data_IF_526554823708
#
_entry.id   IF_526554823708
#
_cell.length_a   1.000
_cell.length_b   1.000
_cell.length_c   1.000
_cell.angle_alpha   90.00
_cell.angle_beta   90.00
_cell.angle_gamma   90.00
#
_symmetry.space_group_name_H-M   'P 1'
#
loop_
_entity.id
_entity.type
_entity.pdbx_description
1 polymer ?
#
# COMPACT_ATOMS: atom_id res chain seq x y z
N UNK A 1 30.77 -5.10 -21.48
CA UNK A 1 30.11 -4.81 -20.53
C UNK A 1 29.23 -3.57 -19.93
N UNK A 2 28.05 -3.96 -19.61
CA UNK A 2 27.10 -2.48 -19.67
C UNK A 2 27.15 -2.45 -18.31
N UNK A 3 26.96 -1.53 -17.59
CA UNK A 3 26.94 -1.22 -15.25
C UNK A 3 25.79 -0.27 -15.72
N UNK A 4 24.82 -1.04 -15.06
CA UNK A 4 23.51 0.29 -14.71
C UNK A 4 23.76 0.42 -13.07
N UNK A 5 23.53 1.36 -12.81
CA UNK A 5 23.30 1.62 -11.20
C UNK A 5 22.07 1.47 -10.72
N UNK A 6 21.59 0.99 -9.51
CA UNK A 6 20.61 1.16 -8.46
C UNK A 6 20.24 1.99 -8.40
N UNK A 7 19.51 3.44 -8.78
CA UNK A 7 19.02 4.58 -8.12
C UNK A 7 18.51 4.37 -6.64
N UNK A 8 17.79 3.42 -6.47
CA UNK A 8 17.32 3.15 -4.60
C UNK A 8 17.87 1.78 -4.66
N UNK A 9 18.50 1.42 -3.70
CA UNK A 9 18.94 0.12 -3.44
C UNK A 9 17.84 -0.49 -2.25
N UNK A 10 17.66 0.44 -1.49
CA UNK A 10 16.73 -0.20 -0.45
C UNK A 10 15.35 -0.29 -0.53
N UNK A 11 15.13 -0.04 -1.90
CA UNK A 11 13.93 -0.88 -2.55
C UNK A 11 13.59 -1.67 -3.35
N UNK A 12 14.74 -2.33 -3.65
CA UNK A 12 15.02 -3.34 -4.56
C UNK A 12 15.15 -5.25 -3.28
N UNK A 13 14.16 -5.79 -3.49
CA UNK A 13 14.24 -6.70 -2.70
C UNK A 13 15.30 -7.40 -2.49
N UNK A 14 15.73 -7.63 -4.04
CA UNK A 14 17.93 -8.42 -3.94
C UNK A 14 18.05 -7.87 -2.65
N UNK A 15 18.66 -6.80 -3.00
CA UNK A 15 19.87 -5.73 -2.10
C UNK A 15 19.42 -5.67 -0.54
N UNK A 16 17.75 -5.36 -0.28
CA UNK A 16 17.44 -6.03 1.20
C UNK A 16 17.89 -7.32 1.68
N UNK A 17 17.57 -8.32 1.01
CA UNK A 17 18.05 -9.68 1.02
C UNK A 17 19.37 -9.49 1.47
N UNK A 18 20.11 -9.53 0.65
CA UNK A 18 21.19 -9.49 0.35
C UNK A 18 22.15 -8.62 1.57
N UNK A 19 21.36 -7.65 2.28
CA UNK A 19 22.02 -6.66 3.43
C UNK A 19 21.59 -7.56 4.84
N UNK A 20 20.24 -8.43 4.64
CA UNK A 20 19.76 -8.84 6.00
C UNK A 20 20.81 -10.45 5.90
N UNK A 21 21.15 -10.76 4.84
CA UNK A 21 22.04 -12.02 5.13
C UNK A 21 23.58 -11.60 5.59
N UNK A 22 24.23 -10.42 4.65
CA UNK A 22 25.30 -10.29 5.46
C UNK A 22 25.26 -9.78 7.20
N UNK A 23 23.95 -9.23 7.27
CA UNK A 23 24.20 -9.12 8.85
C UNK A 23 23.91 -10.51 9.92
N UNK A 24 23.40 -11.34 9.29
CA UNK A 24 22.92 -12.74 10.22
C UNK A 24 24.00 -13.10 10.06
N UNK A 25 24.86 -13.01 9.02
CA UNK A 25 26.77 -13.97 8.95
C UNK A 25 27.37 -12.90 9.97
N UNK A 26 27.72 -11.90 9.86
CA UNK A 26 27.53 -10.86 11.22
C UNK A 26 27.60 -11.33 12.60
N UNK A 27 26.62 -12.57 12.90
CA UNK A 27 25.74 -12.50 14.19
C UNK A 27 25.11 -11.19 14.61
N UNK A 28 24.41 -10.76 13.95
CA UNK A 28 23.26 -9.87 14.20
C UNK A 28 21.90 -10.54 14.42
N UNK A 29 21.42 -10.06 15.88
CA UNK A 29 20.06 -10.59 16.10
C UNK A 29 19.46 -9.99 14.74
N UNK A 30 18.87 -11.48 14.45
CA UNK A 30 17.59 -11.86 13.25
C UNK A 30 16.42 -10.37 13.29
N UNK A 31 16.20 -10.56 14.70
CA UNK A 31 15.01 -9.36 15.02
C UNK A 31 15.39 -8.13 14.44
N UNK A 32 16.53 -7.89 15.11
CA UNK A 32 17.06 -6.19 14.87
C UNK A 32 17.71 -5.53 13.33
N UNK A 33 17.91 -7.18 12.87
CA UNK A 33 18.55 -6.79 11.34
C UNK A 33 17.02 -6.77 10.56
N UNK A 34 16.02 -7.23 10.65
CA UNK A 34 14.79 -7.48 9.99
C UNK A 34 13.85 -5.99 10.50
N UNK A 35 14.15 -5.66 12.25
CA UNK A 35 13.33 -4.20 11.57
C UNK A 35 13.94 -2.88 11.28
N UNK A 36 15.36 -3.39 10.98
CA UNK A 36 16.37 -2.26 10.80
C UNK A 36 15.99 -2.02 9.24
N UNK A 37 15.65 -2.87 8.41
CA UNK A 37 15.80 -3.13 7.02
C UNK A 37 14.24 -2.67 6.35
N UNK A 38 13.31 -3.05 7.23
CA UNK A 38 12.09 -2.34 7.31
C UNK A 38 11.59 -1.07 7.16
N UNK A 39 12.01 -0.58 8.62
CA UNK A 39 11.72 0.96 8.81
C UNK A 39 12.20 1.43 7.75
N UNK A 40 14.11 0.85 7.38
CA UNK A 40 14.80 1.52 6.16
C UNK A 40 13.87 1.36 4.65
N UNK A 41 13.14 0.58 4.37
CA UNK A 41 12.69 0.35 3.21
C UNK A 41 11.16 1.37 3.49
N UNK A 42 10.88 1.26 3.99
CA UNK A 42 9.36 1.96 4.60
C UNK A 42 9.62 3.72 4.41
N UNK A 43 10.56 3.80 5.44
CA UNK A 43 11.10 5.58 5.21
C UNK A 43 11.68 5.82 3.51
N UNK A 44 12.15 5.27 2.70
CA UNK A 44 12.05 5.34 1.22
C UNK A 44 11.36 5.25 0.43
N UNK A 45 9.76 5.14 1.32
CA UNK A 45 8.84 5.01 0.43
C UNK A 45 7.99 3.99 -0.35
N UNK A 46 8.97 2.39 -0.05
CA UNK A 46 8.02 1.64 -0.16
C UNK A 46 6.60 1.72 0.81
N UNK A 47 5.53 0.82 -0.22
CA UNK A 47 4.01 0.98 0.26
C UNK A 47 4.00 -0.07 1.57
N UNK A 48 4.72 -1.23 1.20
CA UNK A 48 4.55 -2.65 2.40
C UNK A 48 5.67 -3.40 2.27
N UNK A 49 6.14 -3.86 3.20
CA UNK A 49 7.50 -4.90 3.26
C UNK A 49 6.73 -6.08 4.13
N UNK A 50 7.26 -7.50 3.35
CA UNK A 50 7.25 -8.84 4.09
C UNK A 50 8.88 -8.92 4.14
N UNK A 51 8.64 -9.38 5.09
CA UNK A 51 10.50 -10.34 5.51
C UNK A 51 10.50 -11.92 6.16
N UNK A 52 10.64 -12.69 5.42
CA UNK A 52 10.34 -14.06 6.10
C UNK A 52 11.79 -14.63 6.49
N UNK A 53 11.73 -15.03 7.62
CA UNK A 53 13.37 -15.73 7.99
C UNK A 53 13.37 -17.34 8.43
N UNK A 54 13.70 -18.20 7.77
CA UNK A 54 13.41 -19.43 8.00
C UNK A 54 14.77 -19.60 8.14
N UNK A 55 14.87 -21.28 9.35
CA UNK A 55 16.45 -22.04 9.46
C UNK A 55 16.49 -21.95 10.99
N UNK A 56 18.05 -22.03 11.50
CA UNK A 56 18.15 -22.05 12.73
C UNK A 56 18.37 -20.43 13.01
N UNK A 57 17.57 -20.35 13.40
CA UNK A 57 17.15 -18.61 14.21
C UNK A 57 18.49 -18.38 15.46
N UNK A 58 19.28 -17.44 15.68
CA UNK A 58 19.77 -17.13 16.80
C UNK A 58 20.66 -18.50 16.85
N UNK A 59 20.80 -19.49 16.03
CA UNK A 59 22.02 -20.94 16.32
C UNK A 59 21.24 -21.88 17.52
N UNK A 60 19.62 -21.53 17.62
CA UNK A 60 19.18 -22.38 18.20
C UNK A 60 19.02 -24.24 16.90
N UNK A 61 19.00 -24.97 17.85
CA UNK A 61 18.87 -26.94 17.23
C UNK A 61 17.74 -26.71 16.39
N UNK A 62 16.53 -26.32 16.84
CA UNK A 62 15.24 -26.33 16.19
C UNK A 62 14.89 -25.22 15.53
N UNK A 63 14.84 -25.64 13.92
CA UNK A 63 14.63 -24.58 12.79
C UNK A 63 13.28 -23.85 12.84
N UNK A 64 13.52 -22.92 13.10
CA UNK A 64 12.11 -21.88 12.60
C UNK A 64 11.68 -20.74 12.00
N UNK A 65 10.86 -20.26 11.81
CA UNK A 65 10.10 -19.55 10.64
C UNK A 65 9.53 -18.33 10.96
N UNK A 66 9.94 -17.08 11.03
CA UNK A 66 9.29 -16.00 11.63
C UNK A 66 9.62 -15.02 10.66
N UNK A 67 7.96 -14.52 10.75
CA UNK A 67 7.99 -13.38 9.40
C UNK A 67 7.43 -12.02 10.50
N UNK A 68 7.63 -10.90 9.63
CA UNK A 68 7.21 -9.36 10.23
C UNK A 68 6.79 -9.15 8.33
N UNK A 69 5.97 -8.09 9.19
CA UNK A 69 4.76 -7.26 7.72
C UNK A 69 4.96 -5.75 8.23
N UNK A 70 5.03 -4.95 7.28
CA UNK A 70 4.51 -3.83 7.63
C UNK A 70 4.36 -3.10 6.49
N UNK A 71 3.01 -2.25 6.67
CA UNK A 71 1.78 -1.71 5.28
C UNK A 71 1.08 -3.20 4.72
N UNK A 72 0.90 -2.83 3.39
CA UNK A 72 0.36 -3.17 2.63
C UNK A 72 0.73 -4.13 1.22
N UNK A 73 0.81 -5.34 1.48
CA UNK A 73 1.27 -6.22 0.39
C UNK A 73 0.94 -7.07 0.09
N UNK A 74 -0.52 -6.84 -1.10
CA UNK A 74 -1.49 -7.86 -1.53
C UNK A 74 -1.01 -8.67 -2.44
N UNK A 75 -0.59 -10.07 -2.07
CA UNK A 75 0.03 -11.02 -3.04
C UNK A 75 -1.34 -12.08 -4.00
N UNK A 76 -2.00 -11.32 -3.86
CA UNK A 76 -3.64 -11.98 -4.92
C UNK A 76 -3.83 -11.10 -5.85
N UNK A 77 -3.53 -9.58 -5.85
CA UNK A 77 -3.65 -8.72 -7.00
C UNK A 77 -2.51 -8.43 -8.11
N UNK A 78 -2.56 -9.16 -9.54
CA UNK A 78 -1.35 -9.02 -10.23
C UNK A 78 -1.40 -7.64 -10.65
N UNK A 79 -1.93 -6.77 -10.57
CA UNK A 79 -1.61 -5.47 -11.06
C UNK A 79 -0.55 -4.91 -9.78
N UNK A 80 -0.28 -5.67 -8.77
CA UNK A 80 0.20 -5.06 -7.80
C UNK A 80 1.86 -5.15 -8.00
N UNK A 81 2.48 -3.95 -7.95
CA UNK A 81 4.41 -3.92 -8.25
C UNK A 81 5.06 -4.44 -7.12
N UNK A 82 5.28 -5.94 -7.42
CA UNK A 82 5.50 -6.83 -5.91
C UNK A 82 7.41 -7.16 -6.24
N UNK A 83 8.24 -6.98 -5.60
CA UNK A 83 9.15 -7.28 -6.05
C UNK A 83 9.51 -8.39 -4.72
N UNK A 84 10.46 -9.69 -5.90
CA UNK A 84 10.54 -10.73 -4.38
C UNK A 84 11.84 -11.04 -4.71
N UNK A 85 12.12 -11.52 -3.56
CA UNK A 85 13.94 -11.66 -3.58
C UNK A 85 14.23 -13.00 -2.30
N UNK A 86 14.95 -13.66 -3.00
CA UNK A 86 14.91 -14.67 -1.79
C UNK A 86 17.19 -15.00 -1.85
N UNK A 87 17.80 -14.93 -0.52
CA UNK A 87 19.14 -15.19 0.05
C UNK A 87 19.21 -15.62 1.06
N UNK A 88 20.09 -16.37 0.74
CA UNK A 88 20.70 -17.26 1.68
C UNK A 88 21.89 -16.64 2.42
N UNK A 89 22.11 -17.06 4.02
CA UNK A 89 23.30 -16.90 4.77
C UNK A 89 23.31 -18.13 5.71
N UNK A 90 25.02 -18.28 5.06
CA UNK A 90 25.72 -18.80 5.68
C UNK A 90 26.47 -18.77 6.52
N UNK A 91 25.49 -19.46 8.08
CA UNK A 91 26.46 -19.38 9.13
C UNK A 91 27.30 -20.76 9.65
N UNK A 92 27.81 -20.71 10.73
CA UNK A 92 28.11 -21.43 11.21
C UNK A 92 27.24 -22.77 11.75
N UNK A 93 26.43 -22.23 12.07
CA UNK A 93 24.27 -23.35 12.37
C UNK A 93 24.19 -23.90 11.18
N UNK A 94 24.40 -23.67 10.19
CA UNK A 94 23.71 -23.79 8.89
C UNK A 94 23.16 -22.68 7.85
N UNK A 95 22.31 -23.10 7.05
CA UNK A 95 21.60 -22.31 6.08
C UNK A 95 20.16 -21.47 6.55
N UNK A 96 20.44 -20.18 6.84
CA UNK A 96 19.53 -19.42 6.86
C UNK A 96 18.82 -18.61 6.06
N UNK A 97 17.63 -19.29 5.41
CA UNK A 97 16.55 -18.56 4.44
C UNK A 97 16.21 -16.96 4.29
N UNK A 98 16.34 -16.24 3.77
CA UNK A 98 15.83 -14.92 4.00
C UNK A 98 14.81 -14.61 2.57
N UNK A 99 13.50 -14.43 2.42
CA UNK A 99 12.63 -14.58 1.85
C UNK A 99 12.33 -12.81 2.08
N UNK A 100 11.80 -12.19 1.40
CA UNK A 100 11.72 -10.73 0.71
C UNK A 100 10.49 -10.11 -0.12
N UNK A 101 9.31 -9.94 0.24
CA UNK A 101 8.51 -9.06 -0.68
C UNK A 101 8.68 -7.29 -0.37
N UNK A 102 8.15 -6.74 -1.47
CA UNK A 102 8.47 -4.97 -1.35
C UNK A 102 7.58 -5.11 -2.31
N UNK A 103 6.51 -4.11 -1.74
CA UNK A 103 5.25 -3.22 -2.37
C UNK A 103 5.93 -2.19 -2.97
N UNK A 104 6.18 -1.66 -3.92
CA UNK A 104 6.38 -0.48 -4.51
C UNK A 104 5.28 0.36 -4.77
N UNK A 105 4.10 -0.38 -5.30
CA UNK A 105 2.63 0.27 -5.32
C UNK A 105 1.95 -0.56 -6.86
N UNK A 106 1.10 0.25 -7.27
CA UNK A 106 -0.03 -0.55 -8.11
C UNK A 106 0.44 -0.24 -9.65
N UNK A 107 1.28 -0.80 -10.64
CA UNK A 107 1.64 -0.60 -11.98
C UNK A 107 -0.02 -0.05 -12.92
N UNK A 108 -0.14 0.78 -12.55
CA UNK A 108 -1.42 1.63 -13.38
C UNK A 108 -0.39 1.73 -14.89
N UNK A 109 -0.65 0.64 -15.82
CA UNK A 109 -0.57 0.83 -17.16
C UNK A 109 1.00 0.37 -17.82
N UNK A 110 1.52 -0.77 -17.59
CA UNK A 110 2.35 -1.49 -17.85
C UNK A 110 1.47 -1.93 -19.75
N UNK A 111 0.21 -1.95 -19.72
CA UNK A 111 -0.01 -3.00 -20.53
C UNK A 111 -1.12 -2.38 -21.63
N UNK A 112 -1.55 -0.72 -20.63
CA UNK A 112 -1.59 0.49 -21.08
C UNK A 112 -0.72 1.16 -21.26
N UNK A 113 0.49 1.58 -22.28
CA UNK A 113 1.28 2.34 -22.49
C UNK A 113 0.23 3.43 -22.20
N UNK A 114 0.57 4.93 -21.57
CA UNK A 114 -0.28 6.01 -21.82
C UNK A 114 0.61 6.61 -23.24
N UNK A 115 -0.52 6.29 -23.98
CA UNK A 115 -0.64 7.24 -25.35
C UNK A 115 -0.16 8.71 -25.33
N UNK A 116 1.15 8.66 -24.75
CA UNK A 116 1.66 10.13 -25.01
C UNK A 116 0.94 10.93 -25.89
N UNK A 117 -0.20 12.10 -25.51
CA UNK A 117 -0.68 12.83 -26.46
C UNK A 117 0.22 13.60 -26.50
N UNK A 118 1.35 13.50 -27.94
CA UNK A 118 1.29 14.41 -28.46
C UNK A 118 0.75 15.40 -28.80
N UNK A 119 0.46 16.71 -28.27
CA UNK A 119 0.10 17.92 -28.39
C UNK A 119 -0.15 17.97 -29.75
N UNK A 120 -1.34 17.36 -30.42
CA UNK A 120 -1.56 18.02 -32.06
C UNK A 120 -1.41 19.77 -32.31
N UNK A 121 -0.45 19.00 -33.13
CA UNK A 121 0.35 20.91 -33.57
C UNK A 121 -0.60 21.63 -33.84
N UNK A 122 -0.94 22.87 -33.70
CA UNK A 122 -2.33 23.85 -33.71
C UNK A 122 -2.59 24.45 -34.97
N UNK A 123 -1.68 23.35 -36.28
CA UNK A 123 -1.83 23.80 -37.80
C UNK A 123 -3.22 23.40 -38.38
N UNK A 124 -4.02 22.13 -37.57
CA UNK A 124 -5.15 21.49 -37.61
C UNK A 124 -6.33 22.11 -37.52
N UNK A 125 -5.93 23.12 -37.04
CA UNK A 125 -7.20 24.67 -36.63
C UNK A 125 -7.28 25.17 -37.87
N UNK A 126 -8.03 24.83 -38.80
CA UNK A 126 -7.99 25.17 -40.67
C UNK A 126 -9.25 26.52 -40.07
N UNK A 127 -8.85 27.93 -40.24
CA UNK A 127 -10.42 28.42 -40.29
C UNK A 127 -11.44 27.75 -41.30
N UNK A 128 -12.98 27.97 -40.75
CA UNK A 128 -13.82 27.25 -41.63
C UNK A 128 -13.73 28.88 -43.13
N UNK A 129 -13.66 28.56 -43.57
CA UNK A 129 -13.73 29.69 -45.04
C UNK A 129 -14.99 30.28 -45.11
N UNK A 130 -14.73 31.50 -45.48
CA UNK A 130 -16.09 32.69 -45.79
C UNK A 130 -17.59 32.07 -46.13
N UNK A 131 -18.67 31.46 -45.04
CA UNK A 131 -19.83 31.53 -45.51
C UNK A 131 -20.28 32.66 -47.18
N UNK A 132 -20.05 31.53 -48.39
CA UNK A 132 -20.52 31.71 -49.31
C UNK A 132 -21.81 32.58 -49.72
N UNK A 133 -22.30 33.60 -49.98
CA UNK A 133 -23.07 34.21 -50.34
C UNK A 133 -24.61 34.28 -50.09
N UNK A 134 -25.54 34.99 -49.91
CA UNK A 134 -26.97 35.50 -49.97
C UNK A 134 -27.17 34.65 -51.32
N UNK A 135 -28.17 33.74 -51.13
CA UNK A 135 -29.05 33.88 -52.04
C UNK A 135 -30.58 34.57 -52.01
N UNK A 136 -31.35 35.73 -52.67
CA UNK A 136 -32.79 36.31 -52.27
C UNK A 136 -33.63 35.35 -52.85
N UNK A 137 -35.17 35.68 -52.03
CA UNK A 137 -36.45 35.69 -52.56
C UNK A 137 -36.85 33.85 -52.52
N UNK A 138 -37.82 33.84 -51.74
CA UNK A 138 -38.95 32.29 -51.89
C UNK A 138 -39.83 31.99 -50.79
N UNK A 139 -40.68 31.91 -50.85
CA UNK A 139 -41.94 32.35 -49.82
C UNK A 139 -41.73 30.82 -49.09
N UNK A 140 -41.76 30.72 -47.65
CA UNK A 140 -41.81 29.52 -46.86
C UNK A 140 -43.05 29.98 -45.68
N UNK A 141 -43.72 29.62 -45.54
CA UNK A 141 -44.65 29.84 -44.22
C UNK A 141 -44.15 29.43 -42.91
N UNK A 142 -44.62 29.92 -41.69
CA UNK A 142 -44.16 29.02 -40.61
C UNK A 142 -45.30 28.54 -39.92
N UNK A 143 -45.26 27.54 -39.71
CA UNK A 143 -45.85 26.47 -39.16
C UNK A 143 -45.65 25.55 -38.19
N UNK A 144 -45.66 25.05 -37.03
CA UNK A 144 -46.23 24.23 -36.19
C UNK A 144 -45.31 22.52 -35.69
N UNK A 145 -45.03 22.65 -34.57
CA UNK A 145 -44.82 21.92 -34.21
C UNK A 145 -43.93 22.11 -32.80
N UNK A 146 -44.18 21.82 -31.53
CA UNK A 146 -43.75 21.58 -29.93
C UNK A 146 -43.27 20.63 -30.25
N UNK A 147 -41.49 20.83 -29.69
CA UNK A 147 -40.97 20.02 -28.82
C UNK A 147 -40.41 20.08 -27.17
N UNK A 148 -41.53 18.79 -26.27
CA UNK A 148 -40.92 18.74 -25.31
C UNK A 148 -39.53 20.06 -24.33
N UNK A 149 -39.91 20.38 -23.09
CA UNK A 149 -39.50 20.70 -22.17
C UNK A 149 -38.86 20.10 -21.23
N UNK A 150 -37.31 20.16 -21.79
CA UNK A 150 -36.31 18.81 -20.39
C UNK A 150 -36.82 19.02 -19.14
N UNK A 151 -37.18 18.12 -18.47
CA UNK A 151 -37.34 18.57 -17.18
C UNK A 151 -35.94 18.55 -16.34
N UNK A 152 -36.31 19.64 -15.84
CA UNK A 152 -35.06 20.21 -14.58
C UNK A 152 -35.18 19.25 -13.15
N UNK A 153 -34.05 18.66 -12.59
CA UNK A 153 -34.06 18.21 -12.07
C UNK A 153 -34.98 19.05 -10.50
N UNK A 154 -36.10 18.99 -10.16
CA UNK A 154 -36.05 19.45 -9.30
C UNK A 154 -36.49 18.11 -7.92
N UNK A 155 -35.75 18.00 -6.57
CA UNK A 155 -36.40 17.04 -5.96
C UNK A 155 -37.32 17.53 -5.22
N UNK A 156 -38.61 16.88 -4.58
CA UNK A 156 -39.68 16.93 -3.96
C UNK A 156 -39.11 16.60 -2.60
N UNK A 157 -39.69 18.03 -1.65
CA UNK A 157 -39.73 18.19 -0.25
C UNK A 157 -41.19 17.19 0.37
N UNK A 158 -41.07 17.10 1.81
CA UNK A 158 -42.03 16.31 2.38
C UNK A 158 -41.99 15.00 1.85
N UNK A 159 -41.77 14.01 2.41
CA UNK A 159 -42.26 13.64 4.49
C UNK A 159 -43.06 12.99 4.29
N UNK A 160 -42.84 11.46 5.26
CA UNK A 160 -43.95 10.47 5.66
C UNK A 160 -43.70 9.42 4.60
N UNK A 161 -42.92 8.40 4.80
CA UNK A 161 -43.01 7.13 4.53
C UNK A 161 -42.04 6.09 5.35
N UNK A 162 -42.26 5.45 6.74
CA UNK A 162 -41.28 5.02 7.32
C UNK A 162 -41.85 2.79 6.76
N UNK A 163 -40.62 2.45 6.56
CA UNK A 163 -41.09 0.85 6.34
C UNK A 163 -40.62 0.66 7.20
N UNK A 164 -41.61 -0.73 8.06
CA UNK A 164 -41.18 -1.14 9.42
C UNK A 164 -40.73 -2.71 9.25
N UNK A 165 -39.55 -3.30 10.33
CA UNK A 165 -39.40 -4.25 10.38
C UNK A 165 -37.87 -5.00 9.97
N UNK A 166 -37.25 -4.48 10.98
CA UNK A 166 -35.97 -5.45 11.07
C UNK A 166 -35.63 -5.80 12.74
N UNK A 167 -36.33 -6.23 13.97
CA UNK A 167 -35.64 -6.60 14.98
C UNK A 167 -34.87 -8.18 14.73
N UNK A 168 -33.99 -7.97 15.04
CA UNK A 168 -33.61 -9.09 15.82
C UNK A 168 -32.01 -9.83 15.31
N UNK A 169 -30.55 -9.12 16.30
CA UNK A 169 -29.40 -9.70 16.84
C UNK A 169 -28.33 -8.97 17.26
N UNK A 170 -27.79 -9.01 18.78
CA UNK A 170 -27.46 -9.00 19.66
C UNK A 170 -26.11 -8.34 20.01
N UNK A 171 -26.08 -6.91 20.47
CA UNK A 171 -25.05 -6.05 21.17
C UNK A 171 -24.20 -6.99 21.83
N UNK A 172 -23.23 -7.09 21.19
CA UNK A 172 -21.83 -8.19 22.37
C UNK A 172 -20.94 -6.75 22.66
N UNK A 173 -21.25 -7.09 24.38
CA UNK A 173 -20.89 -6.35 25.51
C UNK A 173 -19.00 -6.35 25.81
N UNK A 174 -18.21 -5.41 24.99
CA UNK A 174 -16.93 -5.91 25.15
C UNK A 174 -16.70 -5.42 26.47
N UNK A 175 -16.44 -6.47 27.37
CA UNK A 175 -15.86 -5.87 28.82
C UNK A 175 -14.62 -5.67 29.24
N UNK A 176 -14.99 -4.04 29.95
CA UNK A 176 -13.03 -3.11 29.80
C UNK A 176 -12.73 -3.70 31.03
N UNK A 177 -11.45 -4.62 31.10
CA UNK A 177 -10.74 -4.93 32.30
C UNK A 177 -9.81 -3.85 32.50
N UNK A 178 -10.04 -3.55 33.77
CA UNK A 178 -9.17 -2.18 34.70
C UNK A 178 -7.90 -2.97 34.43
N UNK A 179 -6.96 -2.41 34.58
CA UNK A 179 -5.00 -2.50 35.01
C UNK A 179 -5.12 -2.42 36.41
N UNK A 180 -5.33 -3.03 37.25
CA UNK A 180 -4.24 -3.15 38.26
C UNK A 180 -2.57 -3.27 38.71
N UNK A 181 -2.56 -2.11 39.10
CA UNK A 181 -1.25 -1.82 39.22
C UNK A 181 -1.14 -2.29 41.06
N UNK A 182 -0.40 -3.14 40.78
CA UNK A 182 -0.09 -3.13 42.25
C UNK A 182 0.96 -2.34 42.98
N UNK A 183 0.57 -2.03 44.17
CA UNK A 183 1.46 -1.22 45.40
C UNK A 183 2.94 -2.15 45.82
N UNK A 184 3.51 -1.77 45.49
CA UNK A 184 5.16 -2.42 46.11
C UNK A 184 5.09 -2.18 47.93
N UNK A 185 5.41 -3.47 48.61
CA UNK A 185 5.39 -3.24 50.41
C UNK A 185 6.42 -2.47 50.44
N UNK A 186 6.95 -1.47 51.08
CA UNK A 186 7.55 -0.99 52.07
C UNK A 186 7.72 -1.61 53.58
N UNK A 187 8.66 -2.24 53.71
CA UNK A 187 8.40 -3.35 54.70
C UNK A 187 10.32 -2.99 55.22
N UNK A 188 10.19 -1.74 56.73
CA UNK A 188 10.99 -1.37 57.48
C UNK A 188 12.11 -2.39 58.60
N UNK A 189 12.96 -2.84 58.95
CA UNK A 189 14.07 -2.23 59.94
C UNK A 189 14.74 -3.68 59.98
N UNK A 190 15.78 -3.13 60.45
CA UNK A 190 17.16 -3.62 60.91
C UNK A 190 18.14 -4.06 60.30
N UNK A 191 19.73 -4.55 60.23
CA UNK A 191 20.41 -4.35 61.53
C UNK A 191 21.43 -3.89 61.13
N UNK A 192 22.49 -3.09 61.96
CA UNK A 192 24.48 -3.34 61.68
C UNK A 192 24.91 -2.05 61.44
N UNK A 193 24.79 -1.42 62.94
CA UNK A 193 26.10 -0.61 63.13
C UNK A 193 27.12 -1.34 63.79
N UNK A 194 28.17 -1.30 63.77
CA UNK A 194 28.89 -2.01 64.57
C UNK A 194 30.86 -1.62 64.20
N UNK A 195 31.68 -0.95 64.79
CA UNK A 195 32.89 -0.42 65.04
C UNK A 195 33.71 -0.65 63.84
#
# INVERSE_FOLDING_TARGET
VNIEEVRKPEIDAQLIADSITQQLEKRIMFRRAMKRAMQNAMRLGAQGIKIMSAGRLNGIEIARTEWYREGRVPLHTLRADIDYATSEAKTTYGIIGVKVWVYKGDTLGRNDAPTAQEPRSEEERRPRGPRRDARPGGDRPPARGARRPAGTNAAPADGSDKPADATDAPKTTVKRVRKITAPASTGTAADGQGE
#
